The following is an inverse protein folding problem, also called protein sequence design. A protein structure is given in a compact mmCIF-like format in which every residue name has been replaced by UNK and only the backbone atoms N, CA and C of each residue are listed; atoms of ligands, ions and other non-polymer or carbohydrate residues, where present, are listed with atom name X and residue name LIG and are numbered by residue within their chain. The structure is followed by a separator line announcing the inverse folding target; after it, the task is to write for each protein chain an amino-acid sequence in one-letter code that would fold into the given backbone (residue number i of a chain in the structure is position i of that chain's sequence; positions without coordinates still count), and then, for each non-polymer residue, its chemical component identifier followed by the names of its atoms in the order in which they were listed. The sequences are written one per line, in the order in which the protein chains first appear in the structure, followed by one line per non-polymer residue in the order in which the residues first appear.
data_IF_908828399247
#
_entry.id   IF_908828399247
#
_cell.length_a   1.000
_cell.length_b   1.000
_cell.length_c   1.000
_cell.angle_alpha   90.00
_cell.angle_beta   90.00
_cell.angle_gamma   90.00
#
_symmetry.space_group_name_H-M   'P 1'
#
loop_
_entity.id
_entity.type
_entity.pdbx_description
1 polymer ?
#
# COMPACT_ATOMS: atom_id res chain seq x y z
N UNK A 1 -25.20 -9.33 38.24
CA UNK A 1 -25.90 -10.09 36.96
C UNK A 1 -27.69 -9.98 36.86
N UNK A 2 -27.98 -9.29 36.08
CA UNK A 2 -29.04 -8.66 35.31
C UNK A 2 -29.14 -10.04 34.12
N UNK A 3 -30.33 -10.08 33.18
CA UNK A 3 -30.31 -10.40 32.46
C UNK A 3 -31.24 -9.50 31.66
N UNK A 4 -31.30 -9.63 30.64
CA UNK A 4 -31.74 -8.42 29.65
C UNK A 4 -32.23 -9.47 28.11
N UNK A 5 -33.49 -9.33 27.59
CA UNK A 5 -33.32 -10.36 26.18
C UNK A 5 -34.02 -9.65 25.26
N UNK A 6 -33.88 -9.59 24.02
CA UNK A 6 -34.39 -8.16 23.13
C UNK A 6 -35.64 -9.24 22.37
N UNK A 7 -35.58 -10.34 22.36
CA UNK A 7 -36.42 -10.78 21.35
C UNK A 7 -36.47 -10.92 19.84
N UNK A 8 -37.51 -11.37 18.88
CA UNK A 8 -37.91 -11.09 17.87
C UNK A 8 -37.37 -9.69 17.34
N UNK A 9 -36.72 -9.74 16.40
CA UNK A 9 -36.80 -7.81 15.38
C UNK A 9 -35.50 -7.24 15.97
N UNK A 10 -35.58 -6.05 15.32
CA UNK A 10 -34.04 -4.90 15.59
C UNK A 10 -34.44 -4.75 17.04
N UNK A 11 -33.88 -4.89 18.18
CA UNK A 11 -33.50 -4.95 19.54
C UNK A 11 -32.33 -3.73 20.29
N UNK A 12 -32.98 -2.83 20.90
CA UNK A 12 -31.68 -2.12 21.83
C UNK A 12 -31.31 -2.30 23.04
N UNK A 13 -30.36 -3.35 23.81
CA UNK A 13 -30.27 -3.05 25.39
C UNK A 13 -29.54 -2.71 25.67
N UNK A 14 -29.31 -2.47 27.14
CA UNK A 14 -28.43 -1.61 27.70
C UNK A 14 -27.90 -2.60 29.14
N UNK A 15 -27.27 -2.89 29.62
CA UNK A 15 -26.84 -3.25 31.12
C UNK A 15 -26.62 -1.53 31.53
N UNK A 16 -26.01 -2.09 33.14
CA UNK A 16 -25.63 -0.98 34.23
C UNK A 16 -24.02 -0.61 34.21
N UNK A 17 -24.05 -0.80 35.74
CA UNK A 17 -22.24 -0.85 35.85
C UNK A 17 -22.31 -2.37 36.62
N UNK A 18 -22.65 -3.40 37.21
CA UNK A 18 -22.55 -4.47 37.09
C UNK A 18 -22.01 -5.54 35.84
N UNK A 19 -21.80 -6.79 36.21
CA UNK A 19 -21.73 -8.01 35.73
C UNK A 19 -23.83 -7.87 34.93
N UNK A 20 -23.75 -7.96 33.70
CA UNK A 20 -25.28 -8.10 33.02
C UNK A 20 -25.09 -9.40 31.75
N UNK A 21 -26.60 -9.94 31.43
CA UNK A 21 -25.91 -10.76 30.60
C UNK A 21 -27.33 -10.51 29.36
N UNK A 22 -26.89 -10.21 28.36
CA UNK A 22 -27.83 -9.40 27.12
C UNK A 22 -27.63 -10.49 25.83
N UNK A 23 -29.41 -10.71 25.55
CA UNK A 23 -29.21 -11.28 24.48
C UNK A 23 -30.26 -11.11 23.77
N UNK A 24 -29.55 -11.15 22.35
CA UNK A 24 -29.91 -10.38 21.16
C UNK A 24 -31.30 -11.29 20.60
N UNK A 25 -30.84 -12.37 20.07
CA UNK A 25 -32.16 -13.41 19.20
C UNK A 25 -31.56 -13.12 17.93
N UNK A 26 -33.05 -12.66 17.59
CA UNK A 26 -32.82 -12.56 16.15
C UNK A 26 -33.15 -11.20 15.35
N UNK A 27 -32.47 -10.60 14.56
CA UNK A 27 -32.63 -9.06 14.10
C UNK A 27 -31.27 -8.48 14.51
N UNK A 28 -31.02 -7.29 13.96
CA UNK A 28 -30.18 -6.55 13.84
C UNK A 28 -30.26 -5.58 15.29
N UNK A 29 -29.54 -6.07 16.33
CA UNK A 29 -29.10 -5.76 17.33
C UNK A 29 -28.49 -4.62 18.00
N UNK A 30 -28.52 -4.24 18.79
CA UNK A 30 -27.70 -3.37 19.70
C UNK A 30 -27.59 -3.70 21.11
N UNK A 31 -26.28 -3.85 21.86
CA UNK A 31 -26.18 -4.41 22.64
C UNK A 31 -25.03 -3.78 23.79
N UNK A 32 -25.11 -3.06 24.60
CA UNK A 32 -24.35 -2.49 25.54
C UNK A 32 -24.22 -2.70 27.36
N UNK A 33 -23.16 -3.51 27.33
CA UNK A 33 -22.68 -3.65 28.35
C UNK A 33 -22.36 -2.72 29.71
N UNK A 34 -21.85 -1.38 29.07
CA UNK A 34 -21.46 -0.23 29.93
C UNK A 34 -20.33 -0.82 30.69
N UNK A 35 -20.82 -1.48 31.86
CA UNK A 35 -19.36 -1.93 32.84
C UNK A 35 -19.93 -3.22 33.89
N UNK A 36 -18.75 -3.37 34.49
CA UNK A 36 -19.07 -4.98 34.75
C UNK A 36 -18.16 -5.93 34.02
N UNK A 37 -18.49 -7.06 34.43
CA UNK A 37 -18.22 -8.35 33.28
C UNK A 37 -19.03 -8.89 32.86
N UNK A 38 -19.47 -8.78 31.31
CA UNK A 38 -20.62 -8.22 30.98
C UNK A 38 -20.58 -9.88 30.06
N UNK A 39 -21.77 -10.41 29.48
CA UNK A 39 -22.00 -11.54 28.49
C UNK A 39 -22.94 -10.90 27.75
N UNK A 40 -22.90 -10.70 26.29
CA UNK A 40 -23.56 -10.40 24.86
C UNK A 40 -23.76 -11.48 23.91
N UNK A 41 -23.99 -11.36 23.37
CA UNK A 41 -24.72 -13.02 22.46
C UNK A 41 -25.82 -11.96 21.55
N UNK A 42 -25.53 -11.79 20.07
CA UNK A 42 -26.15 -10.80 19.25
C UNK A 42 -26.96 -11.57 18.55
N UNK A 43 -26.52 -12.65 18.43
CA UNK A 43 -28.06 -13.99 17.68
C UNK A 43 -27.90 -14.36 16.52
N UNK A 44 -28.16 -13.80 15.32
CA UNK A 44 -28.63 -13.78 14.34
C UNK A 44 -29.23 -12.54 13.53
N UNK A 45 -28.08 -12.20 12.66
CA UNK A 45 -28.72 -10.30 11.84
C UNK A 45 -27.15 -9.81 12.11
N UNK A 46 -27.52 -8.98 11.27
CA UNK A 46 -26.38 -7.72 11.81
C UNK A 46 -26.23 -6.68 13.17
N UNK A 47 -25.44 -7.61 14.28
CA UNK A 47 -25.39 -7.26 15.58
C UNK A 47 -24.52 -6.10 15.60
N UNK A 48 -24.19 -4.66 16.85
CA UNK A 48 -23.43 -4.26 17.66
C UNK A 48 -23.88 -4.42 19.15
N UNK A 49 -22.30 -4.88 19.39
CA UNK A 49 -22.09 -5.36 20.87
C UNK A 49 -20.85 -4.74 21.45
N UNK A 50 -21.05 -4.00 22.56
CA UNK A 50 -19.88 -3.15 22.88
C UNK A 50 -19.96 -3.27 24.34
N UNK A 51 -18.82 -3.77 25.12
CA UNK A 51 -18.43 -4.53 26.57
C UNK A 51 -18.85 -3.03 27.51
N UNK A 52 -17.60 -2.58 27.25
CA UNK A 52 -17.52 -1.26 28.09
C UNK A 52 -16.18 -1.26 29.23
N UNK A 53 -16.07 -1.75 29.85
CA UNK A 53 -15.32 -1.65 31.48
C UNK A 53 -15.35 -2.90 32.16
N UNK A 54 -14.35 -3.57 32.10
CA UNK A 54 -14.64 -4.97 33.06
C UNK A 54 -13.60 -5.90 31.75
N UNK A 55 -14.09 -7.20 32.23
CA UNK A 55 -13.41 -8.09 31.59
C UNK A 55 -15.25 -9.09 30.98
N UNK A 56 -15.10 -8.58 29.80
CA UNK A 56 -16.48 -8.69 28.96
C UNK A 56 -16.01 -9.99 27.82
N UNK A 57 -17.39 -10.83 27.59
CA UNK A 57 -17.40 -11.98 26.71
C UNK A 57 -18.35 -11.76 25.77
N UNK A 58 -18.10 -11.25 24.60
CA UNK A 58 -19.05 -10.85 23.31
C UNK A 58 -19.02 -12.17 21.99
N UNK A 59 -20.37 -12.58 21.85
CA UNK A 59 -20.18 -13.69 20.81
C UNK A 59 -21.52 -13.20 19.65
N UNK A 60 -20.83 -12.49 18.49
CA UNK A 60 -21.65 -12.17 16.89
C UNK A 60 -22.66 -12.99 16.46
N UNK A 61 -21.91 -14.10 16.63
CA UNK A 61 -23.20 -15.38 16.28
C UNK A 61 -22.77 -15.58 14.70
N UNK A 62 -24.04 -14.92 14.24
CA UNK A 62 -24.24 -15.06 13.03
C UNK A 62 -25.45 -14.04 11.83
N UNK A 63 -24.37 -13.51 10.97
CA UNK A 63 -24.58 -12.33 10.28
C UNK A 63 -23.11 -11.43 10.39
N UNK A 64 -23.23 -10.20 10.31
CA UNK A 64 -21.94 -9.46 9.96
C UNK A 64 -22.27 -8.18 10.67
N UNK A 65 -21.45 -8.34 11.80
CA UNK A 65 -21.44 -8.04 13.35
C UNK A 65 -20.31 -7.00 13.72
N UNK A 66 -20.36 -6.13 14.68
CA UNK A 66 -19.19 -4.89 15.13
C UNK A 66 -19.02 -5.37 16.67
N UNK A 67 -18.05 -5.39 16.96
CA UNK A 67 -17.73 -6.07 18.33
C UNK A 67 -16.55 -4.79 19.25
N UNK A 68 -17.10 -4.92 19.55
CA UNK A 68 -15.76 -3.89 20.96
C UNK A 68 -15.96 -4.21 22.32
N UNK A 69 -14.68 -4.94 22.70
CA UNK A 69 -14.52 -5.35 24.13
C UNK A 69 -14.71 -4.09 25.00
N UNK A 70 -13.61 -2.98 25.00
CA UNK A 70 -13.34 -1.74 25.33
C UNK A 70 -12.31 -1.65 26.25
N UNK A 71 -12.56 -1.17 27.96
CA UNK A 71 -11.40 -1.39 28.89
C UNK A 71 -12.13 -2.66 29.48
N UNK A 72 -10.30 -3.69 29.27
CA UNK A 72 -10.86 -4.95 30.14
C UNK A 72 -9.97 -5.73 29.54
N UNK A 73 -9.73 -7.07 29.90
CA UNK A 73 -9.36 -8.11 29.01
C UNK A 73 -10.46 -9.18 28.62
N UNK A 74 -10.78 -8.78 27.20
CA UNK A 74 -11.89 -9.43 26.61
C UNK A 74 -11.58 -10.45 25.61
N UNK A 75 -13.00 -11.33 25.45
CA UNK A 75 -13.10 -12.53 24.23
C UNK A 75 -14.00 -11.94 23.80
N UNK A 76 -13.67 -11.86 22.29
CA UNK A 76 -14.12 -11.58 21.35
C UNK A 76 -14.86 -12.74 20.25
N UNK A 77 -15.59 -13.30 20.28
CA UNK A 77 -15.58 -14.24 18.72
C UNK A 77 -17.18 -13.99 17.98
N UNK A 78 -16.65 -13.25 16.70
CA UNK A 78 -17.34 -13.03 15.52
C UNK A 78 -18.56 -13.81 15.14
N UNK A 79 -17.95 -15.12 14.52
CA UNK A 79 -18.78 -16.44 14.65
C UNK A 79 -18.94 -16.52 12.97
N UNK A 80 -20.14 -16.51 12.31
CA UNK A 80 -20.39 -16.69 10.83
C UNK A 80 -20.70 -15.08 10.42
N UNK A 81 -20.30 -15.45 9.34
CA UNK A 81 -20.48 -13.54 8.59
C UNK A 81 -19.08 -13.04 8.45
N UNK A 82 -18.93 -11.66 7.94
CA UNK A 82 -17.59 -10.69 7.65
C UNK A 82 -18.06 -9.67 8.86
N UNK A 83 -17.05 -10.50 10.05
CA UNK A 83 -17.60 -9.50 10.85
C UNK A 83 -16.33 -8.24 11.37
N UNK A 84 -16.62 -7.21 12.45
CA UNK A 84 -15.67 -6.12 12.61
C UNK A 84 -15.61 -6.16 14.17
N UNK A 85 -14.11 -6.54 14.79
CA UNK A 85 -13.85 -6.56 15.75
C UNK A 85 -12.67 -5.63 16.38
N UNK A 86 -12.79 -5.19 17.62
CA UNK A 86 -12.10 -4.35 18.28
C UNK A 86 -11.57 -4.54 19.58
N UNK A 87 -10.83 -5.20 20.16
CA UNK A 87 -10.54 -5.37 21.84
C UNK A 87 -10.66 -4.00 22.20
N UNK A 88 -10.47 -2.78 21.86
CA UNK A 88 -9.64 -1.68 22.64
C UNK A 88 -8.64 -1.79 23.63
N UNK A 89 -8.79 -1.50 25.03
CA UNK A 89 -7.40 -1.35 26.28
C UNK A 89 -7.61 -2.73 26.53
N UNK A 90 -6.95 -3.63 26.55
CA UNK A 90 -6.43 -4.86 27.47
C UNK A 90 -5.91 -5.88 27.07
N UNK A 91 -5.57 -6.89 26.96
CA UNK A 91 -4.42 -7.74 26.89
C UNK A 91 -5.75 -8.78 25.67
N UNK A 92 -6.17 -8.68 24.99
CA UNK A 92 -7.86 -9.27 24.78
C UNK A 92 -7.36 -10.70 23.76
N UNK A 93 -8.57 -11.46 23.46
CA UNK A 93 -8.42 -12.56 22.68
C UNK A 93 -9.91 -12.19 21.64
N UNK A 94 -9.62 -12.43 20.40
CA UNK A 94 -10.45 -12.37 19.49
C UNK A 94 -9.90 -13.47 18.53
N UNK A 95 -11.61 -13.93 18.32
CA UNK A 95 -11.57 -14.52 17.03
C UNK A 95 -12.89 -14.34 15.71
N UNK A 96 -12.75 -14.05 14.56
CA UNK A 96 -12.95 -13.63 13.85
C UNK A 96 -14.31 -14.71 13.25
N UNK A 97 -13.59 -16.43 13.06
CA UNK A 97 -14.30 -16.98 12.81
C UNK A 97 -14.94 -17.41 11.77
N UNK A 98 -15.93 -18.15 10.58
CA UNK A 98 -16.24 -18.17 9.55
C UNK A 98 -16.47 -16.66 8.72
N UNK A 99 -15.99 -15.96 7.77
CA UNK A 99 -16.10 -15.01 6.74
C UNK A 99 -14.68 -14.13 6.83
N UNK A 100 -15.05 -13.20 5.81
CA UNK A 100 -13.71 -12.50 5.65
C UNK A 100 -13.75 -11.35 6.60
N UNK A 101 -13.44 -11.71 7.71
CA UNK A 101 -13.19 -10.61 9.00
C UNK A 101 -11.94 -9.71 8.89
N UNK A 102 -12.45 -8.57 10.23
CA UNK A 102 -11.84 -7.76 10.14
C UNK A 102 -11.27 -7.36 11.75
N UNK A 103 -9.78 -6.89 11.94
CA UNK A 103 -9.49 -7.43 13.39
C UNK A 103 -8.36 -6.17 13.75
N UNK A 104 -8.77 -5.30 14.50
CA UNK A 104 -8.46 -3.70 14.69
C UNK A 104 -7.81 -3.53 15.56
N UNK A 105 -6.36 -3.28 15.64
CA UNK A 105 -5.82 -2.98 16.86
C UNK A 105 -5.67 -1.55 16.27
N UNK A 106 -5.66 -0.25 17.39
CA UNK A 106 -5.68 0.90 18.06
C UNK A 106 -4.41 1.20 18.68
N UNK A 107 -3.57 2.21 18.64
CA UNK A 107 -2.75 2.62 19.23
C UNK A 107 -3.11 2.95 20.39
N UNK A 108 -2.49 2.21 21.52
CA UNK A 108 -3.42 2.28 23.27
C UNK A 108 -4.36 0.60 23.56
N UNK A 109 -4.23 -0.07 22.39
CA UNK A 109 -5.19 -0.81 23.41
C UNK A 109 -4.24 -2.26 23.90
N UNK A 110 -3.18 -2.78 23.71
CA UNK A 110 -2.46 -3.55 24.51
C UNK A 110 -2.17 -4.52 23.54
N UNK A 111 -1.78 -5.70 24.26
CA UNK A 111 -1.34 -7.17 23.34
C UNK A 111 -2.10 -8.43 23.06
N UNK A 112 -2.67 -8.53 22.34
CA UNK A 112 -3.77 -9.27 21.65
C UNK A 112 -3.26 -10.65 21.28
N UNK A 113 -4.90 -11.40 21.35
CA UNK A 113 -4.48 -13.07 20.00
C UNK A 113 -5.29 -12.68 19.28
N UNK A 114 -4.85 -12.66 18.20
CA UNK A 114 -5.99 -12.46 17.24
C UNK A 114 -6.17 -13.90 16.43
N UNK A 115 -7.19 -14.38 15.60
CA UNK A 115 -7.59 -15.50 14.91
C UNK A 115 -8.57 -14.56 14.17
N UNK A 116 -8.29 -14.87 12.74
CA UNK A 116 -9.42 -14.79 11.55
C UNK A 116 -9.99 -15.89 11.64
N UNK A 117 -9.69 -16.88 11.07
CA UNK A 117 -10.14 -18.04 11.13
C UNK A 117 -10.51 -18.72 9.53
N UNK A 118 -11.81 -18.89 9.04
CA UNK A 118 -12.24 -19.13 7.69
C UNK A 118 -12.91 -18.09 6.90
N UNK A 119 -11.94 -17.67 5.83
CA UNK A 119 -11.88 -16.47 5.01
C UNK A 119 -10.99 -16.24 4.78
N UNK A 120 -11.18 -14.90 4.14
CA UNK A 120 -9.91 -13.61 3.88
C UNK A 120 -10.29 -12.55 5.30
N UNK A 121 -9.39 -12.59 5.80
CA UNK A 121 -9.22 -12.05 6.87
C UNK A 121 -7.74 -10.90 7.06
N UNK A 122 -8.15 -9.92 7.56
CA UNK A 122 -7.61 -8.52 7.38
C UNK A 122 -7.49 -8.31 9.19
N UNK A 123 -5.92 -8.05 9.26
CA UNK A 123 -5.17 -7.66 10.49
C UNK A 123 -5.21 -5.94 10.22
N UNK A 124 -6.11 -5.03 10.69
CA UNK A 124 -5.89 -3.59 10.71
C UNK A 124 -4.74 -3.13 12.08
N UNK A 125 -3.85 -2.44 11.57
CA UNK A 125 -3.08 -1.53 12.88
C UNK A 125 -2.93 -0.51 12.64
N UNK A 126 -3.53 0.57 13.72
CA UNK A 126 -3.36 2.05 13.72
C UNK A 126 -2.56 2.64 14.84
N UNK A 127 -1.17 3.16 14.05
CA UNK A 127 -0.25 3.42 14.80
C UNK A 127 -0.57 5.16 15.32
N UNK A 128 0.21 5.83 16.22
CA UNK A 128 -0.11 6.79 16.61
C UNK A 128 0.27 8.16 15.76
N UNK A 129 -1.05 9.18 16.07
CA UNK A 129 -1.17 10.17 15.06
C UNK A 129 -0.11 11.41 14.93
N UNK A 130 1.09 11.10 15.11
CA UNK A 130 2.24 12.07 15.10
C UNK A 130 3.84 11.84 16.09
N UNK A 131 3.90 10.48 15.99
CA UNK A 131 4.89 10.03 17.26
C UNK A 131 5.19 8.58 16.40
N UNK A 132 6.67 8.73 15.51
CA UNK A 132 7.49 7.69 14.67
C UNK A 132 7.39 6.56 15.72
N UNK A 133 6.60 5.84 14.94
CA UNK A 133 6.41 4.19 15.60
C UNK A 133 7.50 3.22 15.18
N UNK A 134 7.90 2.53 15.46
CA UNK A 134 9.10 1.63 14.93
C UNK A 134 7.75 -0.07 14.89
N UNK A 135 7.84 -0.47 13.61
CA UNK A 135 6.80 -1.47 14.06
C UNK A 135 7.80 -2.92 12.86
N UNK A 136 7.94 -4.40 13.30
CA UNK A 136 8.21 -5.38 13.14
C UNK A 136 6.88 -6.47 12.76
N UNK A 137 7.25 -6.93 11.89
CA UNK A 137 6.13 -8.54 11.08
C UNK A 137 7.25 -9.35 11.29
N UNK A 138 7.56 -10.45 12.54
CA UNK A 138 8.10 -11.50 12.40
C UNK A 138 7.43 -12.96 12.20
N UNK A 139 7.98 -13.90 11.46
CA UNK A 139 7.60 -15.19 11.75
C UNK A 139 7.24 -16.02 13.12
N UNK A 140 6.56 -16.35 13.29
CA UNK A 140 6.39 -17.22 15.40
C UNK A 140 5.80 -18.83 15.24
N UNK A 141 6.45 -19.45 14.35
CA UNK A 141 6.12 -20.58 13.92
C UNK A 141 4.68 -20.84 12.92
N UNK A 142 3.59 -20.81 12.79
CA UNK A 142 2.84 -20.99 11.74
C UNK A 142 1.90 -19.42 11.77
N UNK A 143 2.57 -18.81 13.46
CA UNK A 143 1.67 -17.28 13.31
C UNK A 143 2.96 -16.46 13.22
N UNK A 144 1.83 -15.46 12.81
CA UNK A 144 2.72 -13.58 12.88
C UNK A 144 2.73 -13.39 14.12
N UNK A 145 4.12 -12.48 14.75
CA UNK A 145 3.88 -11.85 15.60
C UNK A 145 4.36 -10.49 14.99
N UNK A 146 3.78 -9.30 15.55
CA UNK A 146 3.40 -8.17 15.05
C UNK A 146 3.72 -7.16 16.46
N UNK A 147 5.08 -6.43 16.63
CA UNK A 147 5.52 -6.19 17.37
C UNK A 147 5.88 -4.33 17.29
N UNK A 148 6.00 -3.46 18.13
CA UNK A 148 5.98 -2.21 18.43
C UNK A 148 7.62 -1.89 19.36
N UNK A 149 8.40 -1.48 18.86
CA UNK A 149 9.85 -1.33 19.84
C UNK A 149 10.21 0.20 20.21
N UNK A 150 9.50 0.79 20.32
CA UNK A 150 9.55 2.32 20.47
C UNK A 150 8.89 2.68 21.50
N UNK A 151 7.27 2.84 21.53
CA UNK A 151 6.67 4.20 22.39
C UNK A 151 5.38 3.09 23.07
N UNK A 152 6.41 1.83 23.78
CA UNK A 152 5.12 1.00 25.02
C UNK A 152 5.05 -0.08 24.03
N UNK A 153 6.17 -1.08 24.78
CA UNK A 153 6.49 -2.53 23.97
C UNK A 153 4.68 -3.43 24.12
N UNK A 154 4.05 -3.35 22.78
CA UNK A 154 3.05 -4.27 22.66
C UNK A 154 3.21 -5.63 21.53
N UNK A 155 2.75 -6.50 21.34
CA UNK A 155 3.14 -7.52 20.63
C UNK A 155 1.32 -7.81 20.22
N UNK A 156 0.85 -8.30 19.23
CA UNK A 156 0.00 -8.97 18.46
C UNK A 156 0.83 -10.21 18.15
N UNK A 157 0.08 -11.72 18.31
CA UNK A 157 -0.20 -13.32 18.63
C UNK A 157 -0.79 -13.52 16.97
N UNK A 158 -0.77 -13.29 16.03
CA UNK A 158 -1.63 -13.41 14.92
C UNK A 158 -1.50 -14.56 14.16
N UNK A 159 -3.13 -14.95 14.08
CA UNK A 159 -2.77 -16.59 13.41
C UNK A 159 -4.20 -16.85 12.09
N UNK A 160 -4.17 -17.41 10.98
CA UNK A 160 -4.98 -17.35 9.93
C UNK A 160 -5.59 -16.05 9.69
N UNK A 161 -4.66 -15.41 9.30
CA UNK A 161 -5.10 -14.01 8.58
C UNK A 161 -4.36 -13.79 7.50
N UNK A 162 -5.16 -13.49 6.31
CA UNK A 162 -4.17 -13.51 4.97
C UNK A 162 -3.56 -12.06 4.61
N UNK A 163 -4.56 -10.68 5.09
CA UNK A 163 -3.78 -9.32 5.61
C UNK A 163 -3.33 -8.41 6.91
N UNK A 164 -2.35 -8.04 6.35
CA UNK A 164 -1.95 -6.85 7.53
C UNK A 164 -1.98 -5.32 6.34
N UNK A 165 -2.91 -4.29 7.17
CA UNK A 165 -3.28 -3.00 7.06
C UNK A 165 -2.48 -2.06 7.84
N UNK A 166 -1.43 -1.37 8.06
CA UNK A 166 -0.29 -1.12 8.81
C UNK A 166 -0.91 0.40 8.56
N UNK A 167 -0.97 1.28 9.39
CA UNK A 167 -1.14 2.67 9.49
C UNK A 167 -0.52 3.22 9.86
N UNK A 168 0.50 4.04 10.13
CA UNK A 168 1.40 5.29 10.40
C UNK A 168 1.30 6.58 10.97
N UNK A 169 -0.08 6.82 9.92
CA UNK A 169 -0.83 8.05 10.36
C UNK A 169 0.42 9.10 10.18
N UNK A 170 1.65 9.38 11.12
CA UNK A 170 2.36 10.49 11.56
C UNK A 170 3.21 10.90 12.17
N UNK A 171 4.40 11.80 12.27
CA UNK A 171 5.79 10.93 12.58
C UNK A 171 6.49 10.31 11.57
N UNK A 172 8.09 10.17 11.81
CA UNK A 172 8.80 9.38 11.14
C UNK A 172 8.66 7.32 11.45
N UNK A 173 7.99 6.66 10.70
CA UNK A 173 7.59 5.62 10.78
C UNK A 173 7.98 4.83 10.52
N UNK A 174 9.06 3.71 10.79
CA UNK A 174 9.16 2.14 10.32
C UNK A 174 8.17 1.36 10.44
N UNK A 175 8.40 0.37 9.44
CA UNK A 175 8.11 -1.10 9.01
C UNK A 175 9.10 -2.05 9.02
N UNK A 176 9.57 -2.77 9.46
CA UNK A 176 10.12 -4.02 8.76
C UNK A 176 9.49 -5.46 8.87
N UNK A 177 9.30 -5.71 7.26
CA UNK A 177 9.02 -7.02 6.97
C UNK A 177 9.57 -7.86 6.70
N UNK A 178 10.07 -8.81 7.88
CA UNK A 178 10.36 -10.30 7.68
C UNK A 178 9.90 -11.59 6.51
N UNK A 179 10.79 -12.59 6.63
CA UNK A 179 9.96 -13.75 5.78
C UNK A 179 8.83 -14.47 6.50
N UNK A 180 7.36 -14.26 5.88
CA UNK A 180 6.29 -14.80 6.70
C UNK A 180 6.10 -16.05 5.84
N UNK A 181 7.14 -16.44 4.95
CA UNK A 181 6.34 -18.03 4.06
C UNK A 181 6.01 -19.16 5.03
N UNK A 182 5.66 -19.15 6.14
CA UNK A 182 5.67 -20.48 6.97
C UNK A 182 3.87 -19.58 7.33
N UNK A 183 3.69 -18.63 7.46
CA UNK A 183 2.16 -18.00 8.28
C UNK A 183 0.91 -17.66 6.56
N UNK A 184 0.12 -17.63 7.24
CA UNK A 184 -1.21 -17.45 5.87
C UNK A 184 -0.71 -15.96 5.23
N UNK A 185 0.00 -15.39 5.55
CA UNK A 185 0.13 -13.88 5.19
C UNK A 185 0.38 -14.33 3.73
N UNK A 186 -0.31 -13.10 3.03
CA UNK A 186 0.05 -13.14 1.28
C UNK A 186 -0.14 -11.90 1.26
N UNK A 187 -0.69 -10.52 1.83
CA UNK A 187 -0.08 -9.55 1.50
C UNK A 187 0.32 -8.75 3.02
N UNK A 188 0.65 -7.82 2.83
CA UNK A 188 0.95 -6.55 3.21
C UNK A 188 0.98 -5.32 3.21
N UNK A 189 0.15 -4.44 3.45
CA UNK A 189 0.18 -2.93 3.53
C UNK A 189 0.68 -2.09 4.60
N UNK A 190 1.58 -1.33 3.82
CA UNK A 190 2.06 -0.10 4.81
C UNK A 190 1.54 1.04 4.32
N UNK A 191 0.81 2.22 4.99
CA UNK A 191 0.64 3.54 4.84
C UNK A 191 1.27 4.48 6.04
N UNK A 192 2.19 5.15 5.31
CA UNK A 192 3.46 5.71 6.26
C UNK A 192 2.91 7.21 6.91
N UNK A 193 2.06 7.84 6.23
CA UNK A 193 1.24 9.02 6.10
C UNK A 193 2.00 10.38 6.40
N UNK A 194 2.18 11.27 7.44
CA UNK A 194 2.84 12.50 7.42
C UNK A 194 4.51 12.14 8.43
N UNK A 195 5.41 12.14 7.12
CA UNK A 195 6.96 11.80 7.81
C UNK A 195 7.76 11.57 6.76
N UNK A 196 9.28 11.12 7.45
CA UNK A 196 10.27 10.41 6.25
C UNK A 196 10.03 9.10 6.85
N UNK A 197 9.14 8.20 6.70
CA UNK A 197 8.74 6.95 6.32
C UNK A 197 9.63 5.68 6.14
N UNK A 198 9.88 4.78 7.00
CA UNK A 198 10.70 3.39 6.28
C UNK A 198 10.05 2.14 5.84
N UNK A 199 9.67 1.67 5.30
CA UNK A 199 9.30 -0.01 4.56
C UNK A 199 10.66 -0.68 4.20
N UNK A 200 10.85 -1.49 5.31
CA UNK A 200 11.69 -2.05 5.09
C UNK A 200 11.25 -3.78 4.87
N UNK A 201 11.53 -4.22 3.53
CA UNK A 201 11.30 -5.70 3.03
C UNK A 201 11.70 -6.60 2.42
N UNK A 202 13.41 -6.19 3.00
CA UNK A 202 14.45 -6.44 2.77
C UNK A 202 14.69 -8.00 2.84
N UNK A 203 14.06 -8.49 3.73
CA UNK A 203 13.58 -10.05 3.82
C UNK A 203 12.63 -10.48 3.32
N UNK A 204 11.29 -9.39 2.86
CA UNK A 204 9.92 -9.85 2.78
C UNK A 204 10.19 -10.78 1.41
N UNK A 205 9.04 -11.98 1.20
CA UNK A 205 8.82 -13.08 -0.13
C UNK A 205 7.27 -12.72 -0.63
N UNK A 206 6.53 -11.94 0.08
CA UNK A 206 5.24 -11.97 -0.30
C UNK A 206 5.33 -10.39 -0.80
N UNK A 207 3.95 -10.03 -1.60
CA UNK A 207 4.04 -9.05 -2.06
C UNK A 207 3.92 -7.40 -1.20
N UNK A 208 4.23 -6.82 -1.05
CA UNK A 208 4.00 -5.71 -0.32
C UNK A 208 3.46 -5.10 -1.17
N UNK A 209 2.80 -3.35 -0.29
CA UNK A 209 1.96 -2.27 -1.14
C UNK A 209 2.44 -1.14 -0.10
N UNK A 210 3.29 -0.95 -0.34
CA UNK A 210 3.90 0.61 0.27
C UNK A 210 3.68 1.60 -0.31
N UNK A 211 2.77 2.38 0.79
CA UNK A 211 2.75 4.30 0.66
C UNK A 211 3.33 5.00 1.53
N UNK A 212 4.22 5.66 0.60
CA UNK A 212 5.06 6.89 1.55
C UNK A 212 4.19 7.88 2.61
N UNK A 213 3.88 8.84 1.56
CA UNK A 213 2.87 9.94 1.70
C UNK A 213 3.12 11.06 2.34
N UNK A 214 3.58 11.86 2.91
CA UNK A 214 4.03 13.51 2.83
C UNK A 214 5.68 12.98 3.32
N UNK A 215 6.52 13.31 2.64
CA UNK A 215 7.85 13.06 3.31
C UNK A 215 8.67 12.61 2.45
N UNK A 216 10.27 12.37 3.03
CA UNK A 216 11.02 11.77 2.42
C UNK A 216 11.51 10.33 2.29
N UNK A 217 10.65 9.54 1.93
CA UNK A 217 10.19 8.37 2.43
C UNK A 217 11.36 7.01 1.79
N UNK A 218 11.62 5.90 2.26
CA UNK A 218 11.91 4.62 1.53
C UNK A 218 11.36 3.65 1.77
N UNK A 219 11.54 3.01 0.82
CA UNK A 219 10.03 1.77 0.23
C UNK A 219 11.00 0.97 -0.41
N UNK A 220 11.09 -0.44 0.48
CA UNK A 220 12.05 -1.24 0.23
C UNK A 220 11.15 -2.58 0.05
N UNK A 221 10.57 -3.31 -1.42
CA UNK A 221 9.92 -3.92 -1.69
C UNK A 221 10.13 -5.58 -0.77
N UNK A 222 11.37 -6.06 -1.27
CA UNK A 222 11.79 -7.32 -1.38
C UNK A 222 11.90 -8.64 -2.19
N UNK A 223 11.13 -9.99 -1.94
CA UNK A 223 11.27 -10.90 -3.46
C UNK A 223 10.21 -11.02 -3.74
N UNK A 224 8.83 -10.44 -3.24
CA UNK A 224 7.67 -10.54 -3.84
C UNK A 224 7.42 -9.20 -5.20
N UNK A 225 6.15 -9.90 -5.84
CA UNK A 225 5.68 -8.68 -6.74
C UNK A 225 4.78 -7.32 -6.12
N UNK A 226 6.00 -5.89 -5.97
CA UNK A 226 5.30 -5.22 -5.41
C UNK A 226 5.27 -3.77 -5.45
N UNK A 227 3.96 -3.09 -4.99
CA UNK A 227 3.81 -2.22 -5.49
C UNK A 227 4.35 -1.24 -4.43
N UNK A 228 5.08 -0.15 -4.87
CA UNK A 228 5.42 0.78 -4.28
C UNK A 228 5.10 2.37 -4.75
N UNK A 229 4.70 3.41 -3.89
CA UNK A 229 4.42 4.51 -4.16
C UNK A 229 4.64 5.58 -3.06
N UNK A 230 5.96 6.66 -3.47
CA UNK A 230 6.11 7.54 -2.45
C UNK A 230 5.28 8.93 -2.25
N UNK A 231 4.37 9.31 -3.02
CA UNK A 231 3.71 10.21 -3.50
C UNK A 231 4.30 11.69 -2.84
N UNK A 232 4.82 12.28 -1.72
CA UNK A 232 4.84 13.52 -2.07
C UNK A 232 6.29 13.93 -1.29
N UNK A 233 7.42 14.06 -2.22
CA UNK A 233 8.94 14.68 -1.44
C UNK A 233 9.88 13.88 -1.95
N UNK A 234 11.22 13.48 -2.10
CA UNK A 234 12.09 12.94 -2.56
C UNK A 234 12.40 11.65 -2.05
N UNK A 235 11.79 10.56 -2.62
CA UNK A 235 11.74 9.13 -2.22
C UNK A 235 13.06 8.47 -2.82
N UNK A 236 12.86 7.33 -2.13
CA UNK A 236 14.00 6.27 -2.65
C UNK A 236 12.90 4.48 -2.48
N UNK A 237 12.88 4.37 -3.48
CA UNK A 237 11.96 3.28 -3.99
C UNK A 237 12.93 1.96 -4.24
N UNK A 238 12.89 0.93 -3.91
CA UNK A 238 13.54 -0.21 -3.92
C UNK A 238 12.28 -1.40 -4.28
N UNK A 239 12.45 -1.96 -5.62
CA UNK A 239 11.52 -3.53 -5.69
C UNK A 239 12.11 -4.63 -5.28
N UNK A 240 13.18 -4.75 -5.73
CA UNK A 240 14.17 -5.88 -5.28
C UNK A 240 13.86 -7.42 -6.48
N UNK A 241 13.79 -8.36 -5.80
CA UNK A 241 13.37 -9.04 -6.94
C UNK A 241 11.55 -9.34 -7.02
N UNK A 242 11.38 -9.67 -8.50
CA UNK A 242 9.77 -9.59 -8.34
C UNK A 242 9.06 -8.80 -9.89
N UNK A 243 8.35 -9.13 -10.02
CA UNK A 243 7.78 -7.87 -11.09
C UNK A 243 7.24 -6.84 -10.36
N UNK A 244 7.83 -5.53 -10.35
CA UNK A 244 7.53 -4.55 -9.40
C UNK A 244 6.68 -3.60 -9.84
N UNK A 245 6.32 -2.64 -9.35
CA UNK A 245 5.63 -1.43 -9.79
C UNK A 245 5.55 -0.59 -8.68
N UNK A 246 7.01 0.72 -8.78
CA UNK A 246 7.51 1.40 -8.17
C UNK A 246 6.53 2.96 -8.88
N UNK A 247 6.42 3.74 -7.98
CA UNK A 247 5.21 5.31 -8.64
C UNK A 247 6.45 6.45 -7.79
N UNK A 248 6.57 7.32 -8.24
CA UNK A 248 8.17 8.06 -7.39
C UNK A 248 6.84 9.66 -6.66
N UNK A 249 5.86 9.66 -7.78
CA UNK A 249 4.63 10.84 -7.45
C UNK A 249 5.65 12.35 -7.70
N UNK A 250 5.33 12.81 -6.73
CA UNK A 250 6.12 14.41 -6.85
C UNK A 250 7.01 14.73 -5.79
N UNK A 251 8.50 15.28 -6.60
CA UNK A 251 9.64 15.68 -6.19
C UNK A 251 10.72 14.83 -6.84
N UNK A 252 11.97 15.16 -6.20
CA UNK A 252 13.36 14.37 -7.07
C UNK A 252 13.13 12.79 -6.60
N UNK A 253 13.03 12.06 -7.30
CA UNK A 253 13.02 10.61 -6.66
C UNK A 253 13.64 9.77 -7.16
N UNK A 254 14.13 8.60 -6.54
CA UNK A 254 15.06 7.57 -7.38
C UNK A 254 14.37 6.24 -6.96
N UNK A 255 14.04 5.71 -8.18
CA UNK A 255 13.24 4.40 -7.93
C UNK A 255 14.39 3.25 -8.63
N UNK A 256 14.96 2.20 -8.23
CA UNK A 256 15.33 1.14 -8.83
C UNK A 256 14.45 -0.35 -8.77
N UNK A 257 14.02 -0.87 -10.09
CA UNK A 257 13.32 -1.61 -10.15
C UNK A 257 14.04 -3.46 -9.40
N UNK A 258 14.69 -3.95 -10.31
CA UNK A 258 15.60 -4.96 -9.22
C UNK A 258 15.41 -6.38 -10.22
N UNK A 259 15.55 -7.32 -9.90
CA UNK A 259 15.38 -8.96 -10.37
C UNK A 259 13.71 -8.80 -11.10
N UNK A 260 13.43 -8.85 -12.08
CA UNK A 260 12.00 -9.26 -12.52
C UNK A 260 11.80 -7.97 -13.96
N UNK A 261 10.26 -8.12 -14.32
CA UNK A 261 10.13 -7.31 -15.31
C UNK A 261 9.15 -6.16 -14.46
N UNK A 262 9.54 -4.80 -14.10
CA UNK A 262 9.27 -3.64 -13.54
C UNK A 262 8.62 -2.86 -14.22
N UNK A 263 7.98 -1.95 -13.61
CA UNK A 263 7.52 -0.88 -13.90
C UNK A 263 7.59 0.18 -12.90
N UNK A 264 8.66 1.74 -13.66
CA UNK A 264 8.61 2.70 -13.02
C UNK A 264 8.58 4.03 -13.71
N UNK A 265 7.65 4.94 -12.72
CA UNK A 265 6.86 5.90 -13.00
C UNK A 265 7.61 7.22 -11.98
N UNK A 266 8.76 7.74 -12.22
CA UNK A 266 9.28 9.01 -11.61
C UNK A 266 8.03 9.42 -10.88
N UNK A 267 7.74 10.57 -11.99
CA UNK A 267 6.56 11.43 -11.62
C UNK A 267 7.53 12.88 -11.85
N UNK A 268 7.27 13.96 -11.32
CA UNK A 268 6.88 15.92 -10.81
C UNK A 268 8.24 16.12 -10.78
N UNK A 269 9.38 15.83 -10.82
CA UNK A 269 11.02 16.45 -10.74
C UNK A 269 11.79 15.62 -11.11
N UNK A 270 13.43 16.02 -10.99
CA UNK A 270 14.09 15.41 -11.29
C UNK A 270 14.87 14.05 -11.08
N UNK A 271 13.92 12.99 -11.95
CA UNK A 271 13.69 11.60 -10.95
C UNK A 271 15.03 11.11 -11.64
N UNK A 272 15.54 9.58 -11.05
CA UNK A 272 16.78 8.93 -11.30
C UNK A 272 16.20 7.32 -10.94
N UNK A 273 16.00 6.90 -12.62
CA UNK A 273 14.81 5.45 -12.90
C UNK A 273 16.09 4.23 -12.82
N UNK A 274 16.09 3.76 -12.15
CA UNK A 274 17.12 2.48 -12.27
C UNK A 274 16.97 1.20 -12.78
N UNK A 275 17.05 0.80 -13.95
CA UNK A 275 17.05 -0.82 -14.62
C UNK A 275 17.34 -1.76 -13.49
N UNK A 276 16.76 -3.15 -14.03
CA UNK A 276 17.54 -4.04 -13.05
C UNK A 276 17.81 -5.10 -14.25
N UNK A 277 17.57 -6.56 -13.51
CA UNK A 277 17.37 -7.45 -14.72
C UNK A 277 16.07 -8.29 -14.96
N UNK A 278 16.10 -7.67 -16.41
CA UNK A 278 14.15 -8.31 -16.73
C UNK A 278 13.97 -7.58 -17.04
N UNK A 279 12.81 -7.15 -17.62
CA UNK A 279 12.09 -5.90 -18.76
C UNK A 279 11.54 -4.80 -17.84
N UNK A 280 12.66 -4.03 -17.56
CA UNK A 280 11.85 -2.65 -17.11
C UNK A 280 11.27 -1.56 -18.35
N UNK A 281 9.76 -1.22 -17.77
CA UNK A 281 9.17 -0.30 -18.66
C UNK A 281 9.29 1.04 -17.08
N UNK A 282 9.69 1.99 -18.58
CA UNK A 282 9.92 3.21 -18.04
C UNK A 282 8.93 4.57 -18.58
N UNK A 283 7.83 4.53 -17.14
CA UNK A 283 6.71 4.73 -17.95
C UNK A 283 6.37 6.45 -17.67
N UNK A 284 5.91 7.49 -18.87
CA UNK A 284 5.77 8.88 -19.03
C UNK A 284 4.23 8.92 -19.28
N UNK A 285 3.36 9.35 -18.03
CA UNK A 285 1.98 9.42 -18.44
C UNK A 285 1.29 10.86 -17.46
N UNK A 286 0.59 10.85 -18.26
CA UNK A 286 -0.50 12.07 -17.74
C UNK A 286 -0.92 12.13 -16.51
N UNK A 287 -0.47 11.22 -15.31
CA UNK A 287 -0.78 11.01 -14.30
C UNK A 287 -0.19 11.60 -12.99
N UNK A 288 -0.01 11.29 -11.93
CA UNK A 288 0.66 11.75 -10.73
C UNK A 288 1.58 12.69 -11.26
N UNK A 289 2.22 13.07 -12.74
CA UNK A 289 3.34 14.03 -12.34
C UNK A 289 3.09 14.84 -13.89
N UNK A 290 3.09 13.67 -14.82
CA UNK A 290 4.26 14.75 -15.90
C UNK A 290 3.02 16.15 -16.79
N UNK A 291 3.07 17.25 -16.10
CA UNK A 291 1.96 18.27 -16.86
C UNK A 291 3.09 18.99 -17.33
N UNK A 292 2.31 20.39 -17.48
CA UNK A 292 3.06 21.64 -18.22
C UNK A 292 3.84 22.42 -17.50
N UNK A 293 3.52 21.96 -16.39
CA UNK A 293 3.98 22.95 -15.23
C UNK A 293 5.48 22.39 -14.31
N UNK A 294 6.19 21.17 -14.71
CA UNK A 294 6.70 20.49 -14.51
C UNK A 294 7.31 19.58 -14.91
N UNK A 295 8.80 19.89 -15.63
CA UNK A 295 9.39 18.77 -16.78
C UNK A 295 10.58 18.86 -16.37
N UNK A 296 10.27 18.48 -15.31
CA UNK A 296 11.82 17.80 -14.38
C UNK A 296 12.54 17.00 -15.28
N UNK A 297 13.59 16.68 -15.16
CA UNK A 297 14.69 15.88 -16.09
C UNK A 297 15.35 14.60 -15.70
N UNK A 298 14.34 13.77 -15.92
CA UNK A 298 14.42 11.61 -15.60
C UNK A 298 15.89 11.66 -16.06
N UNK A 299 16.68 10.60 -15.14
CA UNK A 299 18.05 10.30 -15.53
C UNK A 299 17.51 8.66 -15.77
N UNK A 300 17.52 7.84 -16.55
CA UNK A 300 16.98 6.57 -16.96
C UNK A 300 18.79 6.01 -17.45
N UNK A 301 18.77 5.13 -16.04
CA UNK A 301 20.43 4.07 -15.56
C UNK A 301 20.26 2.53 -16.34
N UNK A 302 21.12 2.04 -16.59
CA UNK A 302 21.20 0.62 -16.70
C UNK A 302 20.14 0.26 -18.09
N UNK A 303 19.90 1.13 -18.99
CA UNK A 303 18.65 1.31 -19.90
C UNK A 303 19.68 -0.14 -20.74
N UNK A 304 18.21 -1.23 -21.48
CA UNK A 304 19.53 -2.29 -22.20
C UNK A 304 18.33 -2.00 -23.31
N UNK A 305 18.56 -2.02 -24.67
CA UNK A 305 18.30 -1.50 -25.94
C UNK A 305 17.72 -3.12 -26.30
N UNK A 306 16.70 -2.85 -27.04
CA UNK A 306 15.72 -4.34 -27.33
C UNK A 306 14.99 -5.35 -26.41
N UNK A 307 15.49 -4.86 -24.87
CA UNK A 307 15.07 -5.75 -23.76
C UNK A 307 13.68 -4.45 -23.35
N UNK A 308 14.04 -3.34 -22.65
CA UNK A 308 13.78 -2.36 -21.83
C UNK A 308 12.85 -2.03 -22.56
N UNK A 309 11.72 -0.65 -22.26
CA UNK A 309 11.02 -0.37 -22.65
C UNK A 309 10.38 1.12 -22.24
N UNK A 310 10.22 2.15 -23.02
CA UNK A 310 9.63 3.56 -22.88
C UNK A 310 8.62 3.88 -23.22
N UNK A 311 7.38 3.94 -22.29
CA UNK A 311 6.10 4.08 -22.26
C UNK A 311 5.97 5.23 -22.28
N UNK A 312 4.80 5.90 -23.15
CA UNK A 312 4.89 7.36 -23.78
C UNK A 312 3.12 7.51 -24.23
N UNK A 313 2.11 7.92 -22.57
CA UNK A 313 0.92 8.44 -22.52
C UNK A 313 0.46 9.22 -23.51
N UNK A 314 -0.42 8.69 -24.53
CA UNK A 314 -0.76 9.51 -25.67
C UNK A 314 -1.63 10.70 -25.50
N UNK A 315 -1.91 10.36 -23.83
CA UNK A 315 -2.77 11.96 -23.59
C UNK A 315 -1.87 12.88 -23.00
N UNK A 316 -0.82 12.61 -22.61
CA UNK A 316 0.30 13.47 -22.99
C UNK A 316 1.13 13.88 -24.11
N UNK A 317 1.48 13.06 -25.18
CA UNK A 317 2.31 12.69 -25.93
C UNK A 317 1.37 12.67 -27.27
N UNK A 318 0.19 13.81 -27.07
CA UNK A 318 -0.79 13.70 -28.06
C UNK A 318 -0.50 14.15 -29.86
N UNK A 319 0.76 14.43 -30.34
CA UNK A 319 1.36 14.28 -31.28
C UNK A 319 1.35 12.87 -32.05
N UNK A 320 2.10 11.98 -31.46
CA UNK A 320 2.50 10.92 -31.47
C UNK A 320 1.26 9.69 -32.05
N UNK A 321 1.32 9.31 -33.07
CA UNK A 321 0.13 8.55 -34.00
C UNK A 321 0.63 7.19 -34.30
N UNK A 322 1.95 7.00 -33.27
CA UNK A 322 2.23 4.87 -33.45
C UNK A 322 0.88 4.49 -32.93
N UNK A 323 1.20 2.96 -32.98
CA UNK A 323 0.11 1.98 -32.61
C UNK A 323 0.11 1.51 -31.19
N UNK A 324 -0.84 1.18 -30.52
CA UNK A 324 -1.02 0.63 -29.09
C UNK A 324 -0.05 -0.50 -29.01
N UNK A 325 0.72 -1.03 -29.55
CA UNK A 325 1.09 -2.19 -29.69
C UNK A 325 2.04 -2.59 -30.62
N UNK A 326 3.30 -1.27 -30.98
CA UNK A 326 4.37 -1.72 -30.91
C UNK A 326 5.36 -0.38 -31.84
N UNK A 327 6.32 0.47 -30.96
CA UNK A 327 7.00 1.20 -31.46
C UNK A 327 6.30 2.39 -31.97
N UNK A 328 7.12 3.55 -32.42
CA UNK A 328 7.61 4.63 -32.63
C UNK A 328 7.59 4.48 -34.14
N UNK A 329 6.45 4.96 -34.96
CA UNK A 329 6.23 5.17 -36.28
C UNK A 329 7.98 5.35 -36.62
N UNK A 330 8.37 5.47 -37.83
CA UNK A 330 9.72 5.58 -38.25
C UNK A 330 9.90 6.86 -38.36
N UNK A 331 8.70 7.67 -38.92
CA UNK A 331 8.72 9.06 -39.50
C UNK A 331 8.44 10.09 -38.14
N UNK A 332 8.21 9.46 -37.12
CA UNK A 332 8.04 10.02 -35.86
C UNK A 332 9.80 9.92 -34.75
N UNK A 333 10.13 9.30 -35.24
CA UNK A 333 11.69 8.74 -34.00
C UNK A 333 12.69 9.24 -35.38
N UNK A 334 13.60 10.38 -34.42
CA UNK A 334 15.23 10.36 -35.40
C UNK A 334 16.18 10.66 -34.14
N UNK A 335 17.34 9.71 -34.88
CA UNK A 335 18.76 10.10 -33.82
C UNK A 335 19.60 11.20 -34.12
N UNK A 336 20.29 11.72 -33.15
CA UNK A 336 21.17 13.35 -33.85
C UNK A 336 22.51 12.69 -32.86
N UNK A 337 23.53 13.73 -33.14
CA UNK A 337 24.38 13.44 -32.82
C UNK A 337 25.08 14.58 -31.98
N UNK A 338 23.89 15.32 -31.56
CA UNK A 338 24.11 16.99 -31.44
C UNK A 338 22.96 17.68 -30.94
N UNK A 339 22.37 18.19 -30.01
CA UNK A 339 21.32 18.51 -29.37
C UNK A 339 21.07 20.22 -30.44
N UNK A 340 22.68 20.32 -31.26
CA UNK A 340 21.63 21.63 -32.01
C UNK A 340 20.61 20.70 -32.93
N UNK A 341 20.63 19.56 -33.51
CA UNK A 341 20.30 19.24 -34.46
C UNK A 341 18.68 18.58 -34.00
N UNK A 342 18.50 18.74 -32.95
CA UNK A 342 17.07 18.55 -32.66
C UNK A 342 15.83 19.33 -32.90
N UNK A 343 15.90 20.88 -33.02
CA UNK A 343 15.06 21.99 -33.67
C UNK A 343 14.89 21.69 -34.99
N UNK A 344 15.78 20.77 -35.95
CA UNK A 344 15.98 20.60 -36.97
C UNK A 344 15.28 19.52 -37.41
N UNK A 345 14.84 18.81 -36.86
CA UNK A 345 14.59 17.05 -36.73
C UNK A 345 13.08 17.41 -37.42
N UNK A 346 12.37 16.47 -37.98
CA UNK A 346 11.04 16.44 -38.65
C UNK A 346 10.54 15.30 -37.61
N UNK A 347 10.90 14.44 -36.62
CA UNK A 347 10.45 13.68 -35.91
C UNK A 347 9.86 14.56 -34.63
N UNK A 348 8.99 13.58 -34.07
CA UNK A 348 8.54 13.81 -33.01
C UNK A 348 9.46 13.79 -31.38
N UNK A 349 9.88 12.13 -31.53
CA UNK A 349 10.66 11.89 -30.78
C UNK A 349 12.18 11.85 -31.30
N UNK A 350 13.36 12.71 -30.43
CA UNK A 350 14.26 12.50 -31.01
C UNK A 350 15.29 12.33 -30.02
N UNK A 351 16.56 11.44 -30.27
CA UNK A 351 17.18 11.28 -29.61
C UNK A 351 18.81 11.68 -29.83
N UNK A 352 19.11 11.83 -29.33
CA UNK A 352 21.03 12.45 -29.23
C UNK A 352 21.74 11.60 -28.96
N UNK A 353 22.63 10.35 -29.62
CA UNK A 353 23.53 9.63 -29.52
C UNK A 353 24.47 9.41 -28.52
N UNK A 354 25.07 11.00 -28.31
CA UNK A 354 26.44 11.51 -27.56
C UNK A 354 26.08 12.19 -26.32
N UNK A 355 24.55 12.15 -25.94
CA UNK A 355 24.78 12.98 -24.91
C UNK A 355 23.97 11.72 -24.03
N UNK A 356 23.03 11.10 -24.63
CA UNK A 356 21.71 10.14 -24.19
C UNK A 356 20.50 11.00 -23.77
N UNK A 357 20.11 12.00 -24.21
CA UNK A 357 18.96 13.20 -24.16
C UNK A 357 17.86 13.02 -24.92
N UNK A 358 16.99 12.22 -24.34
CA UNK A 358 15.68 12.13 -25.23
C UNK A 358 14.87 13.79 -25.28
N UNK A 359 14.33 14.13 -26.26
CA UNK A 359 13.20 15.44 -26.63
C UNK A 359 11.76 14.66 -27.09
N UNK A 360 11.21 15.44 -26.99
CA UNK A 360 10.00 15.80 -27.80
C UNK A 360 9.78 17.05 -28.13
N UNK A 361 9.36 16.92 -29.63
CA UNK A 361 9.48 17.95 -30.62
C UNK A 361 8.19 18.21 -31.30
N UNK A 362 7.33 19.31 -30.92
CA UNK A 362 5.75 19.36 -31.13
C UNK A 362 6.29 20.57 -32.13
N UNK A 363 6.24 20.30 -33.50
CA UNK A 363 6.07 21.47 -34.37
C UNK A 363 5.06 22.55 -33.96
N UNK A 364 5.22 23.39 -33.18
CA UNK A 364 4.48 24.45 -32.97
C UNK A 364 3.62 24.80 -32.12
N UNK A 365 3.28 24.68 -30.84
CA UNK A 365 2.27 25.66 -30.13
C UNK A 365 3.29 25.79 -28.19
N UNK A 366 3.17 26.70 -28.23
CA UNK A 366 4.60 26.74 -26.58
C UNK A 366 2.93 26.61 -25.43
N UNK A 367 2.96 26.07 -25.32
CA UNK A 367 1.99 25.22 -24.06
C UNK A 367 1.93 23.93 -23.58
N UNK A 368 2.62 23.43 -23.67
CA UNK A 368 3.06 22.05 -23.40
C UNK A 368 4.40 21.72 -24.30
N UNK A 369 5.32 20.28 -23.70
CA UNK A 369 6.85 20.25 -24.32
C UNK A 369 6.70 20.78 -25.76
N UNK A 370 7.33 22.02 -25.69
CA UNK A 370 7.41 22.93 -26.94
C UNK A 370 8.61 22.28 -28.32
N UNK A 371 9.07 22.56 -29.38
CA UNK A 371 9.74 22.53 -30.28
C UNK A 371 11.24 22.03 -29.14
N UNK A 372 11.56 21.09 -29.04
CA UNK A 372 12.53 20.16 -28.60
C UNK A 372 12.77 20.43 -26.92
N UNK A 373 11.88 20.70 -26.21
CA UNK A 373 11.76 19.66 -24.68
C UNK A 373 12.60 18.89 -24.44
N UNK A 374 13.55 18.76 -23.61
CA UNK A 374 13.88 17.56 -23.14
C UNK A 374 13.00 17.10 -22.09
N UNK A 375 12.93 16.05 -22.06
CA UNK A 375 12.38 15.18 -20.80
C UNK A 375 12.94 14.13 -20.00
N UNK A 376 14.23 13.45 -20.93
CA UNK A 376 14.57 12.49 -19.81
C UNK A 376 16.12 12.43 -20.80
N UNK A 377 16.98 11.88 -20.05
CA UNK A 377 18.20 11.27 -20.38
C UNK A 377 18.51 9.98 -19.88
N UNK A 378 19.39 9.21 -20.98
CA UNK A 378 19.66 7.64 -20.90
C UNK A 378 20.99 7.26 -20.90
N UNK A 379 21.61 6.57 -20.40
CA UNK A 379 22.92 6.17 -19.68
C UNK A 379 23.56 5.86 -21.68
N UNK A 380 24.59 7.00 -22.51
CA UNK A 380 25.00 6.28 -23.68
C UNK A 380 25.72 4.54 -23.99
N UNK A 381 25.50 3.94 -22.74
CA UNK A 381 26.71 2.90 -22.98
C UNK A 381 25.81 1.86 -23.69
N UNK A 382 24.39 2.22 -24.26
CA UNK A 382 23.71 1.19 -24.95
C UNK A 382 23.31 1.69 -26.41
N UNK A 383 22.69 1.04 -27.15
CA UNK A 383 21.49 1.58 -28.59
C UNK A 383 20.15 1.63 -28.08
N UNK A 384 19.44 3.11 -28.76
CA UNK A 384 17.94 3.00 -28.40
C UNK A 384 17.50 2.81 -29.48
N UNK A 385 16.44 2.35 -30.08
CA UNK A 385 15.95 1.63 -31.12
C UNK A 385 14.07 2.46 -30.99
N UNK A 386 13.87 2.50 -32.22
CA UNK A 386 12.33 3.07 -32.73
C UNK A 386 11.48 1.71 -31.35
N UNK A 387 12.03 0.73 -32.06
CA UNK A 387 10.97 -0.55 -31.51
C UNK A 387 11.04 -0.54 -29.75
N UNK A 388 12.33 0.19 -29.02
CA UNK A 388 12.05 0.58 -27.67
C UNK A 388 11.02 1.15 -27.02
N UNK A 389 10.47 1.99 -27.76
CA UNK A 389 9.44 2.86 -27.17
C UNK A 389 7.78 2.12 -27.85
N UNK A 390 6.95 2.63 -26.98
CA UNK A 390 5.13 1.94 -26.79
C UNK A 390 4.55 3.04 -26.51
N UNK A 391 3.26 3.13 -27.15
CA UNK A 391 2.40 4.16 -26.78
C UNK A 391 1.51 3.51 -26.03
N UNK A 392 1.07 3.83 -25.33
CA UNK A 392 0.04 3.65 -24.14
C UNK A 392 -1.47 4.36 -24.41
#
# INVERSE_FOLDING_TARGET
MNTLIGGPGNDFLQGDNNDDNLIGLAGNDTLLGLGGNDLLDGGAGNDTLAGGAGEDLLDGRAGNDLLSGGDGIDLLDGGQGNDTLIGDRGDDNINGGDGDDRLIWNNGDGSDIMEGGAGFDVVEVNGANGAGDNFALNPFGPRVRFERLNLGQFNLNVNDVEQFEINGLGGDDTLTVNDLSGTDVELVVFNGGDGNDLLDGTNAVLPLVGIGGNGNDTLIGGAGDDNLRGDAGNDSLVGGAGDDNLIGDAGNDTLIGGDGDDNLVGGDGDDVLISGNGITTFTFDSGAAFNSSDLGLDSILNFIGGQDRISLEQDTFTALTGTSSGGLASSEWAVVSSNSQVASSGALIVYNSETGDLFYNQNGSAGGLGSGAQFATIDTSTSVDFTDFEIV
#
